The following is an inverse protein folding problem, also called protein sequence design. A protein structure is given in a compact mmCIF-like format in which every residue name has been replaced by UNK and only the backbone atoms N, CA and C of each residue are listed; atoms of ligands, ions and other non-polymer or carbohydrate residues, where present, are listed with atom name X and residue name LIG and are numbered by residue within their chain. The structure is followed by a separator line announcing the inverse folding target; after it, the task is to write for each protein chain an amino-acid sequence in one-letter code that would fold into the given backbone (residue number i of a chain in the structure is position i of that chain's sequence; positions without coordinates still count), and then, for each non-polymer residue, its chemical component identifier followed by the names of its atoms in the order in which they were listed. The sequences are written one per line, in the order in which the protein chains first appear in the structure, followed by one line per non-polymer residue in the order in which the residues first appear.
data_IF_986962254298
#
_entry.id   IF_986962254298
#
_cell.length_a   1.000
_cell.length_b   1.000
_cell.length_c   1.000
_cell.angle_alpha   90.00
_cell.angle_beta   90.00
_cell.angle_gamma   90.00
#
_symmetry.space_group_name_H-M   'P 1'
#
loop_
_entity.id
_entity.type
_entity.pdbx_description
1 polymer ?
#
# COMPACT_ATOMS: atom_id res chain seq x y z
N UNK A 1 -32.09 -15.55 13.16
CA UNK A 1 -32.58 -14.58 12.56
C UNK A 1 -31.60 -13.07 12.80
N UNK A 2 -31.54 -12.48 12.18
CA UNK A 2 -31.19 -11.19 12.00
C UNK A 2 -31.97 -10.08 13.06
N UNK A 3 -31.34 -9.53 14.20
CA UNK A 3 -31.74 -8.89 15.28
C UNK A 3 -32.10 -7.51 14.46
N UNK A 4 -33.27 -6.93 13.69
CA UNK A 4 -33.31 -5.54 13.42
C UNK A 4 -32.78 -4.51 14.47
N UNK A 5 -31.90 -4.08 14.51
CA UNK A 5 -31.06 -3.62 15.41
C UNK A 5 -31.18 -2.27 14.47
N UNK A 6 -32.99 -1.35 15.17
CA UNK A 6 -33.11 -0.12 14.32
C UNK A 6 -31.90 1.09 14.76
N UNK A 7 -30.84 1.63 13.11
CA UNK A 7 -30.04 2.55 14.04
C UNK A 7 -30.50 3.84 14.37
N UNK A 8 -32.00 3.94 14.26
CA UNK A 8 -32.45 5.41 14.70
C UNK A 8 -32.48 5.90 16.28
N UNK A 9 -33.37 3.76 16.79
CA UNK A 9 -33.38 3.99 18.26
C UNK A 9 -31.86 3.62 18.71
N UNK A 10 -30.89 3.36 18.07
CA UNK A 10 -29.63 3.71 19.34
C UNK A 10 -29.25 4.46 19.06
N UNK A 11 -29.56 5.57 17.59
CA UNK A 11 -29.37 6.89 18.02
C UNK A 11 -29.77 7.20 19.45
N UNK A 12 -31.07 7.04 19.83
CA UNK A 12 -31.71 7.81 20.35
C UNK A 12 -31.27 7.45 22.00
N UNK A 13 -31.00 5.89 21.88
CA UNK A 13 -30.14 5.44 23.16
C UNK A 13 -28.77 6.36 23.60
N UNK A 14 -28.24 6.15 22.43
CA UNK A 14 -26.49 7.08 23.00
C UNK A 14 -27.27 8.73 23.60
N UNK A 15 -28.16 9.47 22.54
CA UNK A 15 -28.74 10.88 22.95
C UNK A 15 -29.01 10.34 24.38
N UNK A 16 -29.84 10.00 25.02
CA UNK A 16 -30.79 9.58 26.02
C UNK A 16 -30.17 9.40 26.96
N UNK A 17 -29.27 8.71 26.87
CA UNK A 17 -27.87 7.94 27.70
C UNK A 17 -26.98 9.11 28.22
N UNK A 18 -26.85 9.97 27.77
CA UNK A 18 -26.03 11.27 27.94
C UNK A 18 -26.12 11.97 29.52
N UNK A 19 -27.77 11.64 29.80
CA UNK A 19 -28.00 12.39 31.09
C UNK A 19 -27.74 11.53 32.20
N UNK A 20 -27.80 10.09 31.92
CA UNK A 20 -27.33 9.45 32.62
C UNK A 20 -26.08 9.17 33.51
N UNK A 21 -25.02 9.42 32.27
CA UNK A 21 -23.99 9.16 32.08
C UNK A 21 -22.44 10.48 32.66
N UNK A 22 -23.51 11.55 32.72
CA UNK A 22 -22.72 12.76 33.89
C UNK A 22 -23.03 12.11 34.62
N UNK A 23 -23.85 11.14 35.00
CA UNK A 23 -23.60 11.30 36.86
C UNK A 23 -22.27 9.92 37.20
N UNK A 24 -22.08 9.23 36.07
CA UNK A 24 -20.91 8.06 36.57
C UNK A 24 -19.54 8.50 36.46
N UNK A 25 -18.88 8.32 36.86
CA UNK A 25 -17.48 8.34 37.32
C UNK A 25 -17.15 8.26 35.46
N UNK A 26 -15.76 9.16 35.26
CA UNK A 26 -15.51 9.58 34.03
C UNK A 26 -14.86 8.29 33.03
N UNK A 27 -14.19 7.52 33.89
CA UNK A 27 -13.43 6.11 33.25
C UNK A 27 -14.74 5.04 32.64
N UNK A 28 -15.56 5.34 33.79
CA UNK A 28 -17.07 4.43 33.26
C UNK A 28 -17.72 4.45 32.22
N UNK A 29 -17.84 5.94 32.09
CA UNK A 29 -18.69 6.71 30.99
C UNK A 29 -17.88 6.66 29.84
N UNK A 30 -16.48 6.47 29.65
CA UNK A 30 -15.94 6.85 28.74
C UNK A 30 -15.96 5.19 28.38
N UNK A 31 -15.78 3.95 29.03
CA UNK A 31 -16.18 2.41 28.46
C UNK A 31 -17.52 2.18 27.83
N UNK A 32 -18.43 3.07 28.75
CA UNK A 32 -19.64 2.51 28.10
C UNK A 32 -20.41 3.41 26.93
N UNK A 33 -20.11 4.84 26.78
CA UNK A 33 -19.84 4.94 25.43
C UNK A 33 -19.44 4.83 24.52
N UNK A 34 -18.00 3.88 24.62
CA UNK A 34 -17.31 2.99 23.56
C UNK A 34 -17.89 1.48 23.74
N UNK A 35 -18.58 1.09 24.29
CA UNK A 35 -19.47 -0.08 24.00
C UNK A 35 -20.29 0.18 23.11
N UNK A 36 -21.27 1.45 23.77
CA UNK A 36 -22.44 1.85 22.76
C UNK A 36 -22.26 2.28 21.10
N UNK A 37 -21.04 2.67 20.90
CA UNK A 37 -20.68 3.41 19.92
C UNK A 37 -19.93 1.50 18.99
N UNK A 38 -19.51 0.71 19.40
CA UNK A 38 -19.36 -0.63 19.05
C UNK A 38 -20.44 -1.32 18.67
N UNK A 39 -21.71 -0.72 19.41
CA UNK A 39 -23.01 -1.77 18.84
C UNK A 39 -23.39 -0.91 17.66
N UNK A 40 -22.47 -0.30 16.68
CA UNK A 40 -23.26 -0.32 15.59
C UNK A 40 -22.26 -0.62 14.53
N UNK A 41 -21.21 -1.41 14.82
CA UNK A 41 -20.58 -1.96 13.65
C UNK A 41 -21.11 -3.23 13.47
N UNK A 42 -22.11 -3.56 14.15
CA UNK A 42 -22.50 -5.19 13.61
C UNK A 42 -23.65 -4.55 12.57
N UNK A 43 -24.04 -3.22 12.27
CA UNK A 43 -25.12 -2.88 11.31
C UNK A 43 -24.48 -2.23 10.31
N UNK A 44 -25.04 -3.08 9.34
CA UNK A 44 -24.38 -2.55 7.85
C UNK A 44 -25.08 -1.17 7.16
N UNK A 45 -24.19 -0.23 6.85
CA UNK A 45 -24.57 0.83 5.81
C UNK A 45 -24.88 2.03 6.98
N UNK A 46 -23.93 1.78 7.76
CA UNK A 46 -24.27 3.08 8.83
C UNK A 46 -23.75 4.24 8.76
N UNK A 47 -22.65 3.89 8.55
CA UNK A 47 -21.26 4.80 8.29
C UNK A 47 -21.54 6.48 8.27
N UNK A 48 -22.43 6.95 7.57
CA UNK A 48 -22.85 8.34 7.92
C UNK A 48 -23.40 8.32 9.33
N UNK A 49 -24.36 7.89 9.83
CA UNK A 49 -24.96 8.31 10.93
C UNK A 49 -23.87 7.99 11.83
N UNK A 50 -22.94 6.91 12.12
CA UNK A 50 -21.86 6.44 13.19
C UNK A 50 -20.96 8.22 13.10
N UNK A 51 -20.71 8.74 11.90
CA UNK A 51 -19.87 9.94 12.12
C UNK A 51 -20.96 10.73 12.20
N UNK A 52 -22.10 11.12 12.38
CA UNK A 52 -23.03 12.29 12.94
C UNK A 52 -23.13 11.74 14.61
N UNK A 53 -23.81 10.67 14.98
CA UNK A 53 -23.26 10.17 16.44
C UNK A 53 -21.92 10.81 16.93
N UNK A 54 -21.18 10.11 16.30
CA UNK A 54 -19.51 10.64 16.92
C UNK A 54 -19.60 11.90 16.74
N UNK A 55 -19.62 13.02 16.26
CA UNK A 55 -19.76 14.07 16.07
C UNK A 55 -20.38 15.19 16.65
N UNK A 56 -21.73 14.46 17.31
CA UNK A 56 -22.73 14.76 18.87
C UNK A 56 -22.14 14.07 20.15
N UNK A 57 -21.40 13.15 19.94
CA UNK A 57 -20.60 12.47 21.49
C UNK A 57 -19.46 13.78 21.32
N UNK A 58 -18.96 14.02 20.12
CA UNK A 58 -17.57 14.90 20.70
C UNK A 58 -18.10 16.07 21.17
N UNK A 59 -18.97 16.89 21.08
CA UNK A 59 -19.93 18.15 20.96
C UNK A 59 -19.99 17.72 22.88
N UNK A 60 -20.69 17.07 22.62
CA UNK A 60 -21.15 16.74 24.27
C UNK A 60 -19.88 16.29 25.66
N UNK A 61 -18.76 15.41 24.83
CA UNK A 61 -17.43 15.69 25.40
C UNK A 61 -16.72 17.27 25.64
N UNK A 62 -16.89 17.80 24.93
CA UNK A 62 -16.39 18.99 24.82
C UNK A 62 -16.88 19.96 25.47
N UNK A 63 -18.10 19.78 26.21
CA UNK A 63 -19.51 20.79 26.86
C UNK A 63 -19.35 20.28 28.25
N UNK A 64 -19.04 18.92 28.60
CA UNK A 64 -18.57 18.18 29.29
C UNK A 64 -17.21 18.62 30.38
N UNK A 65 -15.90 18.97 29.57
CA UNK A 65 -15.18 19.16 29.57
C UNK A 65 -14.43 17.90 29.91
N UNK A 66 -14.29 16.65 28.85
CA UNK A 66 -13.81 15.38 29.44
C UNK A 66 -12.94 15.33 27.97
N UNK A 67 -11.73 15.68 28.26
CA UNK A 67 -10.36 15.74 27.22
C UNK A 67 -10.39 14.16 27.29
N UNK A 68 -10.24 13.22 27.50
CA UNK A 68 -9.67 12.24 26.81
C UNK A 68 -10.57 11.19 26.39
N UNK A 69 -12.02 11.30 26.66
CA UNK A 69 -12.79 11.20 26.13
C UNK A 69 -13.21 11.52 24.76
N UNK A 70 -13.09 13.15 24.31
CA UNK A 70 -12.82 13.93 23.08
C UNK A 70 -12.17 13.48 22.32
N UNK A 71 -10.30 13.29 22.98
CA UNK A 71 -9.30 12.54 22.02
C UNK A 71 -9.66 10.86 21.40
N UNK A 72 -9.97 9.85 22.66
CA UNK A 72 -10.93 8.69 21.82
C UNK A 72 -11.78 8.81 21.03
N UNK A 73 -12.95 9.67 20.66
CA UNK A 73 -14.08 9.91 19.70
C UNK A 73 -12.85 10.60 18.83
N UNK A 74 -11.96 11.39 19.04
CA UNK A 74 -11.56 11.65 17.59
C UNK A 74 -10.94 10.92 16.92
N UNK A 75 -10.09 9.73 17.95
CA UNK A 75 -9.35 8.97 16.96
C UNK A 75 -10.31 7.88 16.73
N UNK A 76 -11.47 7.56 17.16
CA UNK A 76 -12.77 7.23 16.48
C UNK A 76 -13.31 7.72 15.04
N UNK A 77 -13.33 8.91 15.20
CA UNK A 77 -14.05 9.81 14.19
C UNK A 77 -13.03 9.53 12.69
N UNK A 78 -11.50 9.67 12.98
CA UNK A 78 -10.56 9.50 12.14
C UNK A 78 -10.53 8.02 11.07
N UNK A 79 -11.00 6.82 11.99
CA UNK A 79 -11.06 5.63 11.47
C UNK A 79 -12.27 6.00 10.24
N UNK A 80 -13.68 6.26 10.98
CA UNK A 80 -14.80 6.38 10.30
C UNK A 80 -14.49 7.30 8.89
N UNK A 81 -13.37 8.44 8.94
CA UNK A 81 -13.78 9.20 7.97
C UNK A 81 -13.12 8.63 6.80
N UNK A 82 -11.57 7.56 7.24
CA UNK A 82 -10.94 6.80 6.59
C UNK A 82 -11.86 5.53 5.44
N UNK A 83 -12.88 5.01 6.27
CA UNK A 83 -13.55 3.95 5.66
C UNK A 83 -14.73 5.09 4.62
N UNK A 84 -15.00 6.36 4.77
CA UNK A 84 -15.80 6.87 3.87
C UNK A 84 -15.06 7.56 2.89
N UNK A 85 -13.45 6.93 3.06
CA UNK A 85 -12.84 7.99 1.91
C UNK A 85 -12.51 9.45 2.48
N UNK A 86 -12.93 10.23 3.25
CA UNK A 86 -13.05 11.55 3.53
C UNK A 86 -11.35 11.33 4.18
N UNK A 87 -10.78 11.44 2.94
CA UNK A 87 -9.10 12.01 3.46
C UNK A 87 -8.84 13.14 4.34
N UNK A 88 -9.02 14.70 3.82
CA UNK A 88 -8.68 15.60 4.48
C UNK A 88 -9.18 16.19 5.48
N UNK A 89 -10.84 15.42 5.65
CA UNK A 89 -11.07 15.59 6.95
C UNK A 89 -10.55 15.21 8.12
N UNK A 90 -9.93 13.53 7.85
CA UNK A 90 -8.74 12.53 8.65
C UNK A 90 -7.95 13.56 8.98
N UNK A 91 -7.27 14.57 7.95
CA UNK A 91 -6.02 14.64 7.87
C UNK A 91 -5.47 15.98 9.17
N UNK A 92 -7.06 17.02 8.95
CA UNK A 92 -7.56 18.12 9.86
C UNK A 92 -7.52 17.72 11.43
N UNK A 93 -8.35 16.41 11.50
CA UNK A 93 -8.69 16.24 12.41
C UNK A 93 -7.36 15.61 13.24
N UNK A 94 -6.80 14.70 12.98
CA UNK A 94 -5.36 14.04 12.87
C UNK A 94 -4.33 15.11 13.50
N UNK A 95 -3.98 16.46 12.65
CA UNK A 95 -3.09 17.82 12.45
C UNK A 95 -3.17 18.03 14.20
N UNK A 96 -5.07 18.61 14.57
CA UNK A 96 -4.93 18.95 15.44
C UNK A 96 -5.04 17.88 16.68
N UNK A 97 -5.21 16.80 16.70
CA UNK A 97 -4.50 15.74 17.69
C UNK A 97 -3.16 15.60 17.68
N UNK A 98 -2.27 15.84 16.98
CA UNK A 98 -1.04 15.40 17.39
C UNK A 98 -0.76 16.74 18.18
N UNK A 99 -1.13 17.97 17.95
CA UNK A 99 -0.53 18.77 18.57
C UNK A 99 -0.94 18.99 19.83
N UNK A 100 -2.15 18.34 20.45
CA UNK A 100 -2.63 17.96 21.64
C UNK A 100 -1.76 16.95 22.40
N UNK A 101 -1.54 15.92 21.51
CA UNK A 101 -1.11 14.24 21.53
C UNK A 101 0.67 14.96 22.31
N UNK A 102 1.15 15.63 21.66
CA UNK A 102 2.38 15.91 21.58
C UNK A 102 2.86 16.53 23.29
N UNK A 103 1.98 17.01 23.81
CA UNK A 103 2.05 18.12 25.03
C UNK A 103 1.55 16.72 26.07
N UNK A 104 1.07 15.71 26.08
CA UNK A 104 0.58 14.92 27.05
C UNK A 104 1.52 13.28 27.29
N UNK A 105 1.24 12.84 28.46
CA UNK A 105 2.16 11.43 28.61
C UNK A 105 1.53 10.54 27.91
N UNK A 106 0.60 10.45 27.46
CA UNK A 106 -0.23 9.39 26.92
C UNK A 106 0.52 9.21 25.95
N UNK A 107 1.08 8.28 25.08
CA UNK A 107 1.75 7.88 24.44
C UNK A 107 1.13 6.94 23.41
N UNK A 108 0.44 6.04 24.32
CA UNK A 108 -0.26 4.91 23.34
C UNK A 108 -1.25 5.44 22.31
N UNK A 109 -2.20 6.62 22.73
CA UNK A 109 -3.22 7.08 21.72
C UNK A 109 -2.16 8.20 20.83
N UNK A 110 -1.07 8.79 21.47
CA UNK A 110 -0.20 9.44 20.39
C UNK A 110 0.34 8.43 18.75
N UNK A 111 0.42 6.96 19.51
CA UNK A 111 0.99 6.01 18.34
C UNK A 111 -0.28 5.85 17.58
N UNK A 112 -1.30 5.36 18.01
CA UNK A 112 -2.94 5.27 17.35
C UNK A 112 -2.79 6.35 16.25
N UNK A 113 -2.65 7.16 16.81
CA UNK A 113 -3.38 8.66 15.88
C UNK A 113 -1.65 8.79 14.87
N UNK A 114 -1.00 8.55 15.29
CA UNK A 114 0.22 8.25 14.05
C UNK A 114 0.53 7.54 13.17
N UNK A 115 -0.13 6.28 13.53
CA UNK A 115 -0.68 5.00 12.32
C UNK A 115 -1.58 5.65 11.92
N UNK A 116 -2.29 6.19 11.87
CA UNK A 116 -3.43 6.84 11.43
C UNK A 116 -3.28 7.74 10.31
N UNK A 117 -2.33 8.64 10.44
CA UNK A 117 -1.43 9.45 10.11
C UNK A 117 -1.49 8.56 8.91
N UNK A 118 0.00 7.74 9.35
CA UNK A 118 0.54 7.15 7.90
C UNK A 118 -0.31 6.70 7.17
N UNK A 119 -1.42 5.43 7.51
CA UNK A 119 -2.73 5.09 6.96
C UNK A 119 -3.64 5.95 5.64
N UNK A 120 -3.47 7.19 6.33
CA UNK A 120 -4.23 8.31 5.31
C UNK A 120 -3.46 9.24 4.09
N UNK A 121 -2.08 9.47 4.52
CA UNK A 121 -1.58 9.49 3.63
C UNK A 121 -0.72 8.54 2.78
N UNK A 122 -0.90 6.90 2.76
CA UNK A 122 -0.72 5.99 2.20
C UNK A 122 -1.95 6.14 0.92
N UNK A 123 -2.86 6.14 1.88
CA UNK A 123 -4.63 5.86 0.84
C UNK A 123 -4.50 7.80 -0.44
N UNK A 124 -4.07 8.38 0.40
CA UNK A 124 -3.88 9.52 -0.65
C UNK A 124 -2.52 9.16 -1.56
N UNK A 125 -1.82 8.33 -1.69
CA UNK A 125 -0.55 7.90 -2.45
C UNK A 125 0.64 8.74 -1.93
N UNK A 126 0.64 9.63 -1.25
CA UNK A 126 1.82 10.19 -0.34
C UNK A 126 2.98 9.52 0.08
N UNK A 127 3.74 8.45 -0.54
CA UNK A 127 4.86 7.49 0.26
C UNK A 127 5.60 7.96 1.37
N UNK A 128 6.17 9.07 0.80
CA UNK A 128 7.06 9.90 1.99
C UNK A 128 6.55 10.53 2.84
N UNK A 129 5.28 11.31 3.42
CA UNK A 129 4.59 11.55 4.76
C UNK A 129 4.61 10.54 5.52
N UNK A 130 3.77 9.38 4.51
CA UNK A 130 3.45 8.40 5.12
C UNK A 130 4.35 7.55 5.90
N UNK A 131 5.79 7.30 5.32
CA UNK A 131 7.22 6.81 6.03
C UNK A 131 7.22 7.68 7.52
N UNK A 132 7.18 8.98 7.23
CA UNK A 132 7.95 10.04 8.52
C UNK A 132 6.72 9.95 9.29
N UNK A 133 5.52 9.34 8.79
CA UNK A 133 4.34 9.60 10.15
C UNK A 133 4.88 7.83 10.76
N UNK A 134 4.87 6.88 10.09
CA UNK A 134 5.13 5.53 10.50
C UNK A 134 6.45 5.95 11.21
N UNK A 135 7.73 6.41 11.16
CA UNK A 135 8.98 6.50 11.64
C UNK A 135 8.58 6.85 12.77
N UNK A 136 8.10 8.29 13.08
CA UNK A 136 7.34 8.69 14.35
C UNK A 136 6.80 7.90 15.26
N UNK A 137 5.73 6.76 14.46
CA UNK A 137 4.97 5.84 15.24
C UNK A 137 5.91 5.01 15.90
N UNK A 138 6.83 4.33 15.30
CA UNK A 138 7.62 3.38 16.06
C UNK A 138 8.73 3.85 16.93
N UNK A 139 8.87 5.32 16.68
CA UNK A 139 9.70 5.48 17.99
C UNK A 139 8.61 5.75 19.31
N UNK A 140 8.05 6.36 19.22
CA UNK A 140 6.80 6.49 20.03
C UNK A 140 6.55 5.18 20.64
N UNK A 141 6.18 4.04 19.80
CA UNK A 141 5.89 2.82 20.00
C UNK A 141 7.11 2.34 20.97
N UNK A 142 8.44 2.61 20.50
CA UNK A 142 9.52 1.44 21.38
C UNK A 142 9.93 1.91 22.72
N UNK A 143 9.27 4.02 23.10
CA UNK A 143 9.09 4.39 24.21
C UNK A 143 8.23 3.85 25.33
N UNK A 144 7.12 2.75 24.77
CA UNK A 144 5.62 2.25 25.43
C UNK A 144 5.63 0.89 25.41
N UNK A 145 5.49 -0.05 26.33
CA UNK A 145 4.96 -1.63 26.01
C UNK A 145 3.95 -1.21 25.59
N UNK A 146 3.84 -1.62 23.79
CA UNK A 146 2.64 -1.68 22.96
C UNK A 146 1.66 -2.69 22.66
N UNK A 147 0.40 -2.90 22.91
CA UNK A 147 -0.14 -3.88 23.21
C UNK A 147 -0.21 -4.29 21.45
N UNK A 148 -0.03 -6.14 21.95
CA UNK A 148 -0.22 -7.19 20.58
C UNK A 148 -1.08 -6.56 19.42
N UNK A 149 -1.93 -6.36 19.63
CA UNK A 149 -2.52 -5.45 18.12
C UNK A 149 -2.17 -4.42 17.54
N UNK A 150 -1.86 -3.33 18.30
CA UNK A 150 -1.30 -2.61 18.25
C UNK A 150 -0.03 -2.29 17.24
N UNK A 151 0.74 -3.69 17.62
CA UNK A 151 2.22 -3.82 17.45
C UNK A 151 1.87 -4.68 16.15
N UNK A 152 1.19 -5.32 15.98
CA UNK A 152 0.13 -5.82 14.42
C UNK A 152 -0.32 -4.47 13.35
N UNK A 153 -0.56 -3.80 13.97
CA UNK A 153 -1.19 -2.88 13.05
C UNK A 153 0.34 -1.89 12.42
N UNK A 154 0.76 -1.65 13.53
CA UNK A 154 2.01 -1.32 12.74
C UNK A 154 3.04 -1.90 12.14
N UNK A 155 3.48 -3.54 12.50
CA UNK A 155 4.22 -4.31 11.60
C UNK A 155 3.41 -4.01 10.18
N UNK A 156 2.06 -4.34 9.71
CA UNK A 156 0.98 -4.32 8.53
C UNK A 156 1.90 -3.00 7.97
N UNK A 157 1.35 -1.85 8.62
CA UNK A 157 1.84 -1.21 7.84
C UNK A 157 3.14 -0.23 7.36
N UNK A 158 3.96 -0.85 8.04
CA UNK A 158 5.37 -0.70 8.00
C UNK A 158 5.37 -2.38 6.38
N UNK A 159 4.92 -3.75 6.65
CA UNK A 159 4.56 -3.88 4.92
C UNK A 159 4.82 -3.51 3.95
N UNK A 160 3.06 -2.81 3.51
CA UNK A 160 2.88 -2.16 3.01
C UNK A 160 3.48 -0.80 2.12
N UNK A 161 3.93 -0.17 3.26
CA UNK A 161 5.36 1.22 2.75
C UNK A 161 6.58 0.34 2.18
N UNK A 162 7.28 -0.77 2.66
CA UNK A 162 7.99 -1.39 2.39
C UNK A 162 8.31 -2.12 0.67
N UNK A 163 6.74 -3.03 0.50
CA UNK A 163 6.69 -2.96 -0.54
C UNK A 163 6.09 -1.90 -1.75
N UNK A 164 5.72 -1.29 -1.47
CA UNK A 164 5.71 0.51 -2.08
C UNK A 164 6.94 0.59 -2.67
N UNK A 165 8.16 0.35 -2.25
CA UNK A 165 9.61 0.46 -2.50
C UNK A 165 10.09 -0.51 -3.14
N UNK A 166 9.70 -1.32 -3.38
CA UNK A 166 10.00 -2.81 -4.06
C UNK A 166 10.32 -3.50 -3.18
N UNK A 167 10.93 -3.36 -1.67
CA UNK A 167 11.40 -4.21 -1.28
C UNK A 167 10.67 -4.69 -0.64
N UNK A 168 10.59 -6.08 -1.14
CA UNK A 168 9.20 -7.03 -0.99
C UNK A 168 9.77 -8.23 -0.10
N UNK A 169 11.48 -8.41 0.40
CA UNK A 169 12.18 -9.50 1.06
C UNK A 169 11.94 -8.79 2.50
N UNK A 170 11.73 -7.26 2.80
CA UNK A 170 11.75 -6.31 4.12
C UNK A 170 10.17 -6.28 4.17
N UNK A 171 9.62 -6.50 3.74
CA UNK A 171 8.14 -6.50 3.46
C UNK A 171 7.58 -7.61 3.89
N UNK A 172 7.90 -8.78 3.76
CA UNK A 172 7.60 -10.30 3.70
C UNK A 172 7.71 -10.24 5.23
N UNK A 173 8.92 -10.84 6.26
CA UNK A 173 9.13 -10.17 6.79
C UNK A 173 8.08 -9.49 8.02
N UNK A 174 7.78 -8.46 7.80
CA UNK A 174 7.05 -6.97 8.52
C UNK A 174 5.43 -7.84 8.87
N UNK A 175 5.00 -9.01 7.37
CA UNK A 175 3.95 -9.60 7.36
C UNK A 175 3.68 -10.66 8.40
N UNK A 176 4.95 -11.15 8.38
CA UNK A 176 4.39 -12.39 8.93
C UNK A 176 4.65 -12.25 10.58
N UNK A 177 5.43 -11.22 11.12
CA UNK A 177 5.06 -10.72 12.12
C UNK A 177 3.95 -9.82 12.55
N UNK A 178 3.19 -9.40 11.82
CA UNK A 178 1.67 -8.88 11.60
C UNK A 178 0.55 -10.46 11.77
N UNK A 179 0.63 -11.36 11.08
CA UNK A 179 -0.13 -12.23 11.16
C UNK A 179 0.18 -13.39 12.30
N UNK A 180 1.39 -13.04 12.92
CA UNK A 180 1.40 -13.97 14.15
C UNK A 180 1.23 -12.90 15.46
N UNK A 181 1.06 -11.49 15.42
CA UNK A 181 0.29 -10.62 16.07
C UNK A 181 -1.08 -10.87 15.51
N UNK A 182 -1.31 -10.84 14.69
CA UNK A 182 -3.53 -11.23 14.44
C UNK A 182 -3.87 -12.57 14.86
N UNK A 183 -2.94 -13.71 14.78
CA UNK A 183 -3.29 -14.69 15.11
C UNK A 183 -3.44 -15.23 16.30
N UNK A 184 -2.54 -14.41 16.87
CA UNK A 184 -2.63 -14.48 18.76
C UNK A 184 -4.27 -13.86 19.21
N UNK A 185 -4.16 -12.74 18.54
CA UNK A 185 -5.60 -12.08 19.12
C UNK A 185 -6.70 -12.54 18.47
N UNK A 186 -6.61 -13.50 17.77
CA UNK A 186 -7.74 -13.93 17.18
C UNK A 186 -8.98 -13.12 16.50
N UNK A 187 -8.25 -12.45 15.59
CA UNK A 187 -8.75 -11.59 14.53
C UNK A 187 -8.32 -12.25 13.05
N UNK A 188 -9.55 -12.62 12.82
CA UNK A 188 -9.14 -13.75 11.74
C UNK A 188 -9.21 -13.04 10.24
N UNK A 189 -10.07 -11.86 10.12
CA UNK A 189 -9.83 -11.02 9.16
C UNK A 189 -8.53 -10.32 8.90
N UNK A 190 -8.23 -9.58 9.75
CA UNK A 190 -6.80 -9.23 9.36
C UNK A 190 -5.58 -10.16 8.98
N UNK A 191 -5.51 -11.23 9.50
CA UNK A 191 -5.07 -12.52 9.64
C UNK A 191 -4.52 -12.79 8.34
N UNK A 192 -6.23 -12.96 7.45
CA UNK A 192 -6.11 -13.59 5.79
C UNK A 192 -5.81 -12.40 5.34
N UNK A 193 -5.87 -11.05 5.45
CA UNK A 193 -5.38 -10.04 5.01
C UNK A 193 -3.95 -9.89 4.47
N UNK A 194 -2.80 -10.38 6.41
CA UNK A 194 -1.92 -10.41 6.11
C UNK A 194 -0.77 -11.76 5.47
N UNK A 195 -1.66 -12.31 5.34
CA UNK A 195 -1.49 -14.16 4.74
C UNK A 195 -1.35 -13.59 3.45
N UNK A 196 -2.37 -12.66 2.58
CA UNK A 196 -2.57 -12.42 1.36
C UNK A 196 -1.57 -11.75 0.76
N UNK A 197 -0.97 -10.65 1.47
CA UNK A 197 0.18 -9.81 1.52
C UNK A 197 1.14 -10.25 1.37
N UNK A 198 1.78 -11.43 2.40
CA UNK A 198 2.50 -12.37 2.11
C UNK A 198 2.76 -13.16 1.02
N UNK A 199 1.55 -13.53 0.55
CA UNK A 199 1.81 -14.48 -1.13
C UNK A 199 2.24 -13.41 -2.25
N UNK A 200 1.42 -12.26 -2.07
CA UNK A 200 1.53 -10.94 -2.95
C UNK A 200 3.34 -10.76 -2.90
N UNK A 201 3.92 -10.84 -2.04
CA UNK A 201 5.33 -10.71 -1.97
C UNK A 201 5.99 -11.56 -2.57
N UNK A 202 5.58 -13.25 -2.48
CA UNK A 202 6.15 -13.78 -2.48
C UNK A 202 6.00 -13.85 -4.12
N UNK A 203 5.12 -13.78 -4.83
CA UNK A 203 4.71 -13.73 -6.41
C UNK A 203 5.58 -12.37 -6.65
N UNK A 204 5.79 -11.58 -5.83
CA UNK A 204 6.65 -9.97 -6.92
C UNK A 204 7.96 -10.50 -6.65
N UNK A 205 8.20 -11.34 -5.55
CA UNK A 205 10.10 -11.96 -6.23
C UNK A 205 10.24 -12.97 -7.03
N UNK A 206 8.79 -13.46 -7.59
CA UNK A 206 9.09 -14.81 -8.91
C UNK A 206 9.36 -15.69 -8.08
N UNK A 207 9.17 -16.18 -6.55
CA UNK A 207 9.31 -17.40 -6.11
C UNK A 207 7.82 -18.20 -5.81
N UNK A 208 7.37 -18.70 -6.76
CA UNK A 208 6.28 -19.92 -7.00
C UNK A 208 6.25 -20.93 -5.96
N UNK A 209 7.53 -21.17 -5.75
CA UNK A 209 7.81 -22.35 -4.57
C UNK A 209 7.66 -21.99 -3.64
N UNK A 210 7.83 -21.10 -2.91
CA UNK A 210 7.89 -20.87 -1.55
C UNK A 210 6.03 -20.43 -1.41
N UNK A 211 5.61 -19.87 -2.45
CA UNK A 211 4.22 -19.74 -2.31
C UNK A 211 3.38 -21.06 -2.36
N UNK A 212 3.87 -22.17 -3.12
CA UNK A 212 3.04 -23.24 -3.13
C UNK A 212 3.75 -23.87 -1.73
N UNK A 213 4.58 -23.48 -1.19
CA UNK A 213 4.79 -24.25 0.35
C UNK A 213 4.36 -23.54 1.28
N UNK A 214 4.37 -22.31 1.31
CA UNK A 214 3.30 -21.21 2.10
C UNK A 214 1.94 -21.97 2.75
N UNK A 215 1.37 -22.26 1.44
CA UNK A 215 -0.05 -22.80 1.56
C UNK A 215 -0.26 -24.08 2.15
N UNK A 216 0.86 -24.62 2.07
CA UNK A 216 0.33 -26.03 3.18
C UNK A 216 0.92 -25.44 4.71
N UNK A 217 1.48 -24.53 4.89
CA UNK A 217 1.61 -24.14 6.55
C UNK A 217 0.33 -23.87 7.36
N UNK A 218 0.69 -24.80 8.31
CA UNK A 218 -0.54 -24.50 9.63
C UNK A 218 -1.64 -23.38 9.27
N UNK A 219 -1.05 -22.45 9.40
CA UNK A 219 -1.71 -21.32 9.13
C UNK A 219 -2.24 -20.98 7.88
N UNK A 220 -1.46 -20.95 7.34
CA UNK A 220 -2.84 -21.02 5.83
C UNK A 220 -3.54 -21.96 5.42
N UNK A 221 -3.66 -23.08 6.18
CA UNK A 221 -4.71 -23.82 6.25
C UNK A 221 -5.90 -23.21 8.08
N UNK A 222 -5.43 -22.75 8.28
CA UNK A 222 -6.71 -22.36 9.44
C UNK A 222 -7.72 -21.05 8.66
N UNK A 223 -6.41 -20.36 7.32
CA UNK A 223 -7.03 -18.93 7.29
C UNK A 223 -7.72 -19.36 6.15
N UNK A 224 -7.53 -20.60 5.34
CA UNK A 224 -7.97 -21.21 3.97
C UNK A 224 -9.28 -20.66 3.77
N UNK A 225 -9.20 -19.57 2.45
CA UNK A 225 -10.77 -19.13 1.39
C UNK A 225 -10.20 -18.93 0.24
N UNK A 226 -11.08 -18.56 -0.03
CA UNK A 226 -11.71 -17.98 -1.87
C UNK A 226 -10.41 -17.06 -2.59
N UNK A 227 -10.00 -15.89 -1.36
CA UNK A 227 -8.65 -14.79 -1.44
C UNK A 227 -7.54 -15.94 -1.86
N UNK A 228 -6.76 -17.05 -0.54
CA UNK A 228 -6.02 -17.80 -0.61
C UNK A 228 -6.02 -18.26 -2.18
N UNK A 229 -7.14 -19.29 -2.97
CA UNK A 229 -7.17 -19.52 -4.04
C UNK A 229 -6.92 -18.85 -5.26
N UNK A 230 -7.29 -17.15 -4.80
CA UNK A 230 -7.55 -16.40 -6.21
C UNK A 230 -5.74 -16.08 -6.00
N UNK A 231 -4.96 -16.08 -5.25
CA UNK A 231 -3.44 -15.70 -5.38
C UNK A 231 -2.82 -17.11 -5.64
N UNK A 232 -3.32 -18.03 -5.07
CA UNK A 232 -2.82 -19.26 -5.81
C UNK A 232 -2.71 -19.47 -7.42
N UNK A 233 -4.11 -18.82 -7.82
CA UNK A 233 -4.41 -19.01 -9.11
C UNK A 233 -3.51 -18.07 -10.32
N UNK A 234 -3.27 -16.86 -9.57
CA UNK A 234 -2.18 -15.58 -9.75
C UNK A 234 -0.89 -16.53 -9.57
N UNK A 235 -0.51 -17.28 -8.86
CA UNK A 235 1.35 -17.30 -8.74
C UNK A 235 1.18 -18.42 -9.85
N UNK A 236 0.26 -19.20 -9.82
CA UNK A 236 0.51 -20.73 -11.17
C UNK A 236 0.67 -19.67 -12.75
N UNK A 237 -0.65 -18.58 -12.37
CA UNK A 237 -0.20 -17.88 -14.20
C UNK A 237 0.74 -17.44 -14.26
N UNK A 238 1.77 -16.37 -13.15
CA UNK A 238 3.05 -16.41 -13.38
C UNK A 238 4.02 -17.25 -12.84
N UNK A 239 3.57 -18.24 -12.59
CA UNK A 239 5.00 -19.47 -12.88
C UNK A 239 5.15 -19.85 -14.49
N UNK A 240 3.57 -19.77 -14.67
CA UNK A 240 3.34 -20.69 -16.36
C UNK A 240 3.68 -19.33 -17.54
N UNK A 241 3.85 -18.22 -16.88
CA UNK A 241 4.18 -16.92 -17.52
C UNK A 241 3.30 -16.95 -18.78
N UNK A 242 1.83 -17.14 -18.55
CA UNK A 242 0.40 -17.35 -19.19
C UNK A 242 -0.31 -16.19 -18.97
N UNK A 243 -0.34 -14.86 -19.65
CA UNK A 243 -1.37 -14.08 -19.66
C UNK A 243 -2.54 -14.45 -19.87
N UNK A 244 -3.21 -15.41 -20.62
CA UNK A 244 -4.43 -15.70 -20.60
C UNK A 244 -5.03 -16.07 -19.63
N UNK A 245 -3.82 -17.15 -18.56
CA UNK A 245 -4.72 -17.77 -17.29
C UNK A 245 -4.60 -16.43 -16.05
N UNK A 246 -3.84 -15.09 -16.32
CA UNK A 246 -4.02 -14.74 -15.60
C UNK A 246 -5.18 -13.78 -15.45
N UNK A 247 -5.76 -13.25 -16.49
CA UNK A 247 -6.71 -12.61 -17.45
C UNK A 247 -8.22 -13.43 -16.17
N UNK A 248 -7.98 -15.26 -16.66
CA UNK A 248 -8.94 -15.81 -16.26
C UNK A 248 -9.11 -15.72 -15.04
N UNK A 249 -7.85 -15.74 -14.07
CA UNK A 249 -7.81 -15.71 -12.66
C UNK A 249 -8.25 -14.66 -12.37
N UNK A 250 -8.06 -13.26 -12.82
CA UNK A 250 -8.93 -12.05 -12.44
C UNK A 250 -10.47 -11.52 -12.65
N UNK A 251 -10.70 -12.07 -13.91
CA UNK A 251 -12.32 -12.28 -13.78
C UNK A 251 -12.67 -13.12 -13.18
N UNK A 252 -12.59 -14.28 -12.91
CA UNK A 252 -13.44 -15.37 -12.31
C UNK A 252 -12.92 -14.43 -10.50
N UNK A 253 -12.00 -14.06 -9.77
CA UNK A 253 -11.76 -13.66 -8.77
C UNK A 253 -11.85 -12.36 -8.52
N UNK A 254 -12.75 -11.49 -8.96
CA UNK A 254 -12.97 -10.16 -9.19
C UNK A 254 -12.78 -9.61 -7.84
N UNK A 255 -13.99 -10.11 -7.00
CA UNK A 255 -14.38 -9.56 -5.80
C UNK A 255 -13.38 -9.41 -4.81
N UNK A 256 -12.38 -10.92 -4.89
CA UNK A 256 -11.43 -11.01 -4.06
C UNK A 256 -10.19 -10.11 -4.43
N UNK A 257 -9.74 -10.16 -5.55
CA UNK A 257 -8.46 -9.35 -5.63
C UNK A 257 -8.86 -8.10 -6.16
N UNK A 258 -10.17 -7.57 -6.41
CA UNK A 258 -10.42 -6.03 -7.07
C UNK A 258 -11.09 -5.30 -5.22
N UNK A 259 -11.47 -5.98 -4.22
CA UNK A 259 -11.82 -5.35 -3.17
C UNK A 259 -11.03 -4.80 -1.87
N UNK A 260 -9.41 -5.03 -2.57
CA UNK A 260 -8.42 -4.44 -1.54
C UNK A 260 -7.32 -3.33 -2.75
N UNK A 261 -7.71 -1.97 -2.31
CA UNK A 261 -6.56 -1.29 -3.17
C UNK A 261 -5.49 -1.77 -2.96
N UNK A 262 -4.66 -2.35 -2.21
CA UNK A 262 -2.88 -2.63 -1.97
C UNK A 262 -3.03 -3.44 -2.94
N UNK A 263 -3.64 -4.70 -3.10
CA UNK A 263 -3.41 -6.00 -3.73
C UNK A 263 -3.50 -5.61 -5.16
N UNK A 264 -4.60 -4.56 -5.73
CA UNK A 264 -5.24 -3.97 -6.92
C UNK A 264 -3.96 -3.56 -7.42
N UNK A 265 -3.40 -2.29 -6.62
CA UNK A 265 -2.50 -1.45 -7.17
C UNK A 265 -0.86 -2.82 -7.74
N UNK A 266 -0.60 -3.74 -6.51
CA UNK A 266 0.57 -4.20 -7.11
C UNK A 266 0.01 -5.41 -8.40
N UNK A 267 -1.10 -5.86 -8.47
CA UNK A 267 -1.40 -7.16 -9.65
C UNK A 267 -1.18 -6.23 -10.90
N UNK A 268 -1.57 -5.07 -10.70
CA UNK A 268 -1.35 -4.04 -12.10
C UNK A 268 -0.44 -3.94 -12.71
N UNK A 269 0.41 -3.63 -11.51
CA UNK A 269 2.31 -3.67 -11.80
C UNK A 269 2.87 -5.17 -12.21
N UNK A 270 2.51 -6.31 -11.74
CA UNK A 270 2.63 -7.96 -12.19
C UNK A 270 2.51 -8.06 -13.37
N UNK A 271 0.88 -7.32 -13.91
CA UNK A 271 0.25 -7.62 -15.49
C UNK A 271 1.27 -6.69 -16.30
N UNK A 272 1.91 -5.51 -15.72
CA UNK A 272 2.58 -4.74 -16.95
C UNK A 272 4.31 -5.83 -17.06
N UNK A 273 4.46 -5.93 -15.87
CA UNK A 273 5.53 -6.77 -15.79
C UNK A 273 5.78 -8.03 -16.25
N UNK A 274 4.29 -8.85 -16.69
CA UNK A 274 4.39 -9.94 -17.09
C UNK A 274 4.21 -10.03 -19.04
N UNK A 275 3.28 -8.76 -19.48
CA UNK A 275 3.76 -8.15 -20.58
C UNK A 275 4.42 -8.08 -21.06
N UNK A 276 5.56 -7.39 -20.35
CA UNK A 276 7.12 -7.47 -20.62
C UNK A 276 7.51 -8.26 -20.72
N UNK A 277 7.75 -9.05 -19.86
CA UNK A 277 8.46 -10.44 -19.95
C UNK A 277 8.45 -11.32 -21.43
N UNK A 278 6.80 -11.57 -21.54
CA UNK A 278 5.98 -12.46 -22.69
C UNK A 278 6.41 -11.61 -23.85
N UNK A 279 6.13 -10.03 -23.69
CA UNK A 279 6.51 -9.33 -25.79
C UNK A 279 8.27 -9.38 -25.69
N UNK A 280 8.81 -9.66 -24.87
CA UNK A 280 10.78 -9.60 -24.82
C UNK A 280 10.59 -11.38 -25.34
N UNK A 281 10.10 -12.13 -24.61
CA UNK A 281 10.36 -13.46 -25.26
C UNK A 281 9.66 -13.85 -27.16
N UNK A 282 8.68 -13.37 -27.11
CA UNK A 282 8.34 -13.49 -28.28
C UNK A 282 9.05 -12.32 -29.44
N UNK A 283 9.86 -11.39 -29.15
CA UNK A 283 10.72 -11.11 -29.92
C UNK A 283 12.09 -11.14 -30.20
N UNK A 284 12.27 -11.58 -29.07
CA UNK A 284 13.86 -12.33 -29.23
C UNK A 284 14.52 -12.78 -30.00
N UNK A 285 13.54 -13.91 -30.96
CA UNK A 285 14.00 -14.78 -32.18
C UNK A 285 14.29 -13.74 -33.23
N UNK A 286 13.56 -12.61 -33.40
CA UNK A 286 13.77 -11.98 -34.44
C UNK A 286 14.40 -10.68 -34.63
N UNK A 287 14.88 -10.17 -35.93
CA UNK A 287 15.66 -9.21 -35.83
C UNK A 287 14.69 -7.77 -36.50
N UNK A 288 13.41 -8.29 -37.13
CA UNK A 288 12.13 -7.41 -37.99
C UNK A 288 11.31 -8.49 -37.63
N UNK A 289 10.34 -8.20 -37.30
CA UNK A 289 8.67 -8.45 -36.69
C UNK A 289 7.47 -7.72 -37.11
N UNK A 290 6.62 -8.43 -37.56
CA UNK A 290 5.10 -7.50 -38.17
C UNK A 290 4.34 -7.01 -36.84
N UNK A 291 3.67 -6.34 -36.65
CA UNK A 291 2.91 -6.14 -34.70
C UNK A 291 2.00 -6.56 -34.80
N UNK A 292 1.48 -7.32 -36.22
CA UNK A 292 -0.08 -8.16 -36.05
C UNK A 292 0.23 -9.33 -35.80
N UNK A 293 1.73 -9.73 -35.77
CA UNK A 293 2.12 -10.80 -35.85
C UNK A 293 2.23 -11.29 -34.16
N UNK A 294 2.75 -10.37 -33.36
CA UNK A 294 3.27 -10.66 -32.17
C UNK A 294 2.01 -10.35 -31.71
N UNK A 295 1.00 -9.40 -31.69
CA UNK A 295 -0.39 -9.18 -31.31
C UNK A 295 -0.98 -10.33 -31.53
N UNK A 296 -1.35 -11.04 -32.89
CA UNK A 296 -1.59 -12.87 -32.69
C UNK A 296 -1.23 -13.64 -31.69
N UNK A 297 0.08 -13.48 -31.33
CA UNK A 297 0.71 -14.47 -30.80
C UNK A 297 0.85 -14.07 -29.04
N UNK A 298 0.39 -13.00 -28.60
CA UNK A 298 -0.09 -12.42 -27.30
C UNK A 298 -1.41 -12.62 -27.02
N UNK A 299 -1.92 -12.89 -27.89
CA UNK A 299 -3.35 -12.59 -27.80
C UNK A 299 -4.61 -10.97 -27.26
N UNK A 300 -3.41 -10.59 -27.87
CA UNK A 300 -3.89 -8.77 -27.22
C UNK A 300 -3.92 -7.91 -29.10
N UNK A 301 -4.95 -6.80 -28.75
CA UNK A 301 -4.71 -5.76 -29.74
C UNK A 301 -3.88 -5.02 -30.41
N UNK A 302 -3.68 -5.00 -31.41
CA UNK A 302 -2.52 -4.34 -32.38
C UNK A 302 -2.14 -3.17 -31.77
N UNK A 303 -2.68 -2.62 -31.16
CA UNK A 303 -2.83 -0.68 -30.57
C UNK A 303 -2.17 -0.90 -29.21
N UNK A 304 -3.07 -1.94 -28.35
CA UNK A 304 -2.41 -2.56 -27.27
C UNK A 304 -0.64 -2.43 -27.08
N UNK A 305 -0.55 -3.78 -27.68
CA UNK A 305 1.04 -3.94 -28.07
C UNK A 305 1.51 -2.72 -28.41
N UNK A 306 1.43 -2.19 -29.47
CA UNK A 306 2.36 -1.01 -30.58
C UNK A 306 2.59 0.32 -28.83
N UNK A 307 1.74 0.24 -28.12
CA UNK A 307 1.44 1.18 -27.22
C UNK A 307 2.83 0.90 -26.19
N UNK A 308 2.81 -0.35 -25.78
CA UNK A 308 3.35 -1.04 -24.93
C UNK A 308 4.53 -1.30 -25.20
N UNK A 309 5.06 -1.65 -26.71
CA UNK A 309 6.13 -1.65 -27.23
C UNK A 309 7.00 -0.35 -27.54
N UNK A 310 6.09 0.75 -27.59
CA UNK A 310 6.64 2.44 -27.95
C UNK A 310 6.87 2.75 -26.50
N UNK A 311 6.62 2.20 -25.21
CA UNK A 311 6.88 2.68 -23.85
C UNK A 311 7.88 1.65 -23.57
N UNK A 312 8.18 0.34 -24.07
CA UNK A 312 9.45 -0.17 -23.75
C UNK A 312 10.64 0.01 -24.35
N UNK A 313 10.73 0.72 -25.39
CA UNK A 313 11.92 1.42 -26.41
C UNK A 313 11.99 2.72 -25.09
N UNK A 314 10.84 3.58 -25.63
CA UNK A 314 11.32 4.86 -24.11
C UNK A 314 11.86 4.51 -22.89
N UNK A 315 11.89 3.65 -22.66
CA UNK A 315 12.19 2.75 -20.87
C UNK A 315 13.47 2.36 -21.30
N UNK A 316 14.12 1.97 -22.17
CA UNK A 316 15.42 1.38 -22.77
C UNK A 316 14.86 0.05 -22.87
N UNK A 317 14.47 -0.90 -22.47
CA UNK A 317 14.24 -1.97 -22.29
C UNK A 317 14.40 -3.17 -23.72
N UNK A 318 13.83 -2.23 -24.18
CA UNK A 318 14.14 -3.16 -25.91
C UNK A 318 15.03 -1.81 -26.53
N UNK A 319 15.94 -2.33 -27.20
CA UNK A 319 16.89 -1.61 -28.29
C UNK A 319 16.22 -1.60 -29.72
N UNK A 320 15.10 -0.93 -30.10
CA UNK A 320 14.78 -0.86 -31.64
C UNK A 320 14.07 0.01 -32.36
N UNK A 321 13.23 0.07 -32.86
CA UNK A 321 12.44 1.26 -33.64
C UNK A 321 11.11 0.20 -34.24
N UNK A 322 9.90 1.50 -33.40
CA UNK A 322 8.57 0.88 -34.55
C UNK A 322 8.40 1.92 -36.01
N UNK A 323 8.19 1.15 -37.03
CA UNK A 323 8.19 1.34 -38.01
C UNK A 323 6.52 1.48 -38.46
N UNK A 324 6.16 2.62 -37.98
CA UNK A 324 4.03 2.71 -37.82
C UNK A 324 3.96 2.71 -39.32
N UNK A 325 4.83 2.92 -40.63
CA UNK A 325 4.26 2.69 -42.22
C UNK A 325 4.11 1.79 -42.23
N UNK A 326 5.23 0.68 -41.91
CA UNK A 326 5.41 -0.84 -42.54
C UNK A 326 5.09 -1.44 -41.56
N UNK A 327 4.41 -1.40 -40.23
CA UNK A 327 3.63 -2.04 -39.18
C UNK A 327 5.08 -3.45 -38.62
N UNK A 328 6.43 -2.79 -38.77
CA UNK A 328 7.06 -3.44 -37.87
C UNK A 328 7.84 -2.68 -37.36
N UNK A 329 8.27 -3.89 -36.43
CA UNK A 329 8.65 -3.54 -34.70
C UNK A 329 10.49 -3.94 -35.09
N UNK A 330 11.24 -3.09 -35.46
CA UNK A 330 12.75 -3.74 -36.19
C UNK A 330 13.76 -3.82 -34.55
N UNK A 331 14.53 -4.69 -34.05
CA UNK A 331 15.79 -4.70 -33.26
C UNK A 331 16.91 -4.92 -33.79
N UNK A 332 17.58 -3.65 -33.12
CA UNK A 332 19.02 -3.82 -33.12
C UNK A 332 19.72 -4.12 -31.86
N UNK A 333 20.91 -5.07 -32.31
CA UNK A 333 21.69 -5.37 -31.23
C UNK A 333 22.61 -4.26 -30.40
N UNK A 334 22.53 -4.67 -29.15
CA UNK A 334 23.26 -3.45 -28.37
C UNK A 334 24.54 -2.86 -28.83
N UNK A 335 24.47 -1.64 -29.36
CA UNK A 335 25.64 -1.00 -30.04
C UNK A 335 26.70 -0.92 -28.88
N UNK A 336 28.22 -1.77 -29.28
CA UNK A 336 29.04 -1.50 -28.17
C UNK A 336 29.73 0.02 -27.94
N UNK A 337 29.43 0.33 -26.95
CA UNK A 337 30.46 1.54 -26.46
C UNK A 337 31.90 1.50 -26.68
N UNK A 338 32.01 2.14 -27.94
CA UNK A 338 33.83 2.49 -28.50
C UNK A 338 34.60 3.24 -27.42
N UNK A 339 35.69 2.36 -26.50
CA UNK A 339 36.21 3.05 -25.74
C UNK A 339 36.76 3.63 -26.43
N UNK A 340 37.03 4.14 -27.81
CA UNK A 340 37.72 5.14 -28.00
C UNK A 340 37.57 6.97 -27.57
N UNK A 341 35.50 6.63 -27.67
CA UNK A 341 34.77 7.53 -27.40
C UNK A 341 34.83 8.35 -25.66
N UNK A 342 35.21 7.55 -24.88
CA UNK A 342 35.48 7.45 -23.39
C UNK A 342 37.10 8.51 -23.17
N UNK A 343 38.08 7.58 -24.41
CA UNK A 343 39.34 7.84 -24.62
C UNK A 343 39.03 9.59 -25.16
N UNK A 344 38.88 9.82 -25.86
CA UNK A 344 38.23 11.47 -26.56
C UNK A 344 37.96 11.86 -25.27
N UNK A 345 37.00 11.93 -25.06
CA UNK A 345 36.16 12.66 -23.47
C UNK A 345 37.33 12.64 -22.32
N UNK A 346 37.55 12.08 -22.22
CA UNK A 346 38.96 11.79 -21.45
C UNK A 346 39.82 12.82 -21.00
N UNK A 347 40.65 12.75 -22.72
CA UNK A 347 41.35 13.40 -23.57
C UNK A 347 40.99 14.94 -23.43
N UNK A 348 39.54 15.56 -23.70
CA UNK A 348 39.07 16.90 -23.51
C UNK A 348 39.13 17.23 -22.37
N UNK A 349 38.53 16.27 -21.37
CA UNK A 349 38.38 17.13 -19.66
C UNK A 349 40.42 17.25 -19.15
N UNK A 350 41.35 16.41 -19.76
CA UNK A 350 42.48 16.70 -19.69
C UNK A 350 43.31 18.07 -19.64
N UNK A 351 42.84 18.22 -21.46
CA UNK A 351 42.85 19.38 -22.22
C UNK A 351 42.53 20.60 -21.16
N UNK A 352 41.03 20.71 -20.56
CA UNK A 352 40.60 21.84 -20.17
C UNK A 352 41.32 22.10 -18.67
N UNK A 353 41.31 21.08 -18.03
CA UNK A 353 42.14 20.86 -16.97
C UNK A 353 43.78 21.95 -17.06
N UNK A 354 44.32 21.55 -17.89
CA UNK A 354 45.78 22.08 -18.69
C UNK A 354 45.56 23.36 -18.53
N UNK A 355 44.70 23.96 -19.63
CA UNK A 355 44.59 25.27 -19.97
C UNK A 355 43.56 25.95 -18.18
N UNK A 356 43.20 25.38 -17.55
CA UNK A 356 42.84 26.09 -16.10
C UNK A 356 44.67 26.47 -15.31
N UNK A 357 45.21 25.27 -15.28
CA UNK A 357 46.45 25.84 -14.83
C UNK A 357 47.65 26.81 -15.24
N UNK A 358 47.25 26.60 -16.84
CA UNK A 358 48.42 27.82 -17.80
C UNK A 358 47.43 29.21 -17.32
N UNK A 359 46.20 29.53 -16.91
CA UNK A 359 45.80 30.74 -16.38
C UNK A 359 45.87 31.07 -15.25
N UNK A 360 46.26 30.05 -14.03
CA UNK A 360 46.35 30.33 -12.58
C UNK A 360 48.29 30.79 -12.48
N UNK A 361 48.83 29.64 -13.52
CA UNK A 361 50.33 30.21 -13.55
C UNK A 361 50.38 31.45 -14.01
N UNK A 362 49.65 31.75 -15.21
CA UNK A 362 49.92 32.83 -15.53
C UNK A 362 49.98 34.08 -14.92
N UNK A 363 48.34 33.95 -14.07
CA UNK A 363 48.07 34.65 -12.89
C UNK A 363 48.65 35.26 -11.95
N UNK A 364 50.08 33.79 -11.18
CA UNK A 364 50.52 33.74 -10.55
C UNK A 364 52.16 34.50 -10.75
N UNK A 365 52.21 35.06 -11.92
CA UNK A 365 53.29 35.11 -13.04
C UNK A 365 53.40 36.44 -12.94
N UNK A 366 51.93 37.27 -12.72
CA UNK A 366 51.75 38.85 -12.61
C UNK A 366 51.01 39.22 -11.49
N UNK A 367 51.76 38.26 -10.39
CA UNK A 367 52.11 39.50 -8.56
C UNK A 367 53.60 39.13 -8.70
#
# INVERSE_FOLDING_TARGET
MPSCRNTNELVDLVTRSRTVLSSFAKAKTAKLVRQLLDLFRDIPNTTDTQIAVTKSCIEWATSERRGFLRQNLETRLVTLYMAKQAYYDALTLINGLLRELKRLDDKLVLVEVQLLESRVYHALGNVSKARAALTSARTSAASVYTPPLLQANLDMQSGMLHAEDKDFNTAFSYFIEALDGYHTQDEPAKATAALQYMLLCKIMLNLSDDVNQLMVSKQAVKYAGQSLEAMKAIARAHANRSLEEYERALVTYRYELGGDAFVRNHLRRLYDSMLEQNLIKVIEPFSRVEIDHIATMVGLDTQQVERKLSQMILDKVIIGVLDQGAGCLIIYDETERDESYDAALATIDKLSNVVDVLYTNQASMLE
#
